data_IF_037058901143
#
_entry.id   IF_037058901143
#
_cell.length_a   1.000
_cell.length_b   1.000
_cell.length_c   1.000
_cell.angle_alpha   90.00
_cell.angle_beta   90.00
_cell.angle_gamma   90.00
#
_symmetry.space_group_name_H-M   'P 1'
#
loop_
_entity.id
_entity.type
_entity.pdbx_description
1 polymer ?
#
# COMPACT_ATOMS: atom_id res chain seq x y z
N UNK A 1 6.80 12.06 -4.42
CA UNK A 1 6.75 11.40 -3.53
C UNK A 1 5.82 10.47 -3.06
N UNK A 2 6.48 9.96 -1.83
CA UNK A 2 5.71 8.75 -0.79
C UNK A 2 4.27 9.58 -0.05
N UNK A 3 3.29 9.15 -0.43
CA UNK A 3 1.92 9.72 0.55
C UNK A 3 1.22 8.80 1.94
N UNK A 4 1.88 9.00 2.90
CA UNK A 4 1.18 8.15 4.25
C UNK A 4 -0.13 8.78 4.59
N UNK A 5 -0.98 8.30 4.80
CA UNK A 5 -2.40 8.65 5.52
C UNK A 5 -2.31 8.70 7.35
N UNK A 6 -3.16 9.19 7.40
CA UNK A 6 -2.91 9.11 9.49
C UNK A 6 -3.31 7.61 9.57
N UNK A 7 -2.15 7.71 11.06
CA UNK A 7 -2.61 5.86 11.73
C UNK A 7 -1.70 5.56 10.85
N UNK A 8 -1.10 5.19 10.08
CA UNK A 8 -0.39 4.35 9.58
C UNK A 8 0.46 3.67 10.40
N UNK A 9 0.79 2.05 10.48
CA UNK A 9 1.83 1.33 10.86
C UNK A 9 2.71 0.42 9.72
N UNK A 10 3.95 1.20 9.29
CA UNK A 10 4.70 0.71 8.57
C UNK A 10 6.06 0.25 9.53
N UNK A 11 5.99 -1.26 8.97
CA UNK A 11 6.76 -1.90 9.76
C UNK A 11 7.93 -3.06 8.86
N UNK A 12 9.32 -2.37 8.95
CA UNK A 12 10.29 -2.90 8.10
C UNK A 12 9.87 -3.47 6.42
N UNK A 13 9.23 -2.33 5.70
CA UNK A 13 8.42 -2.37 4.60
C UNK A 13 9.56 -1.60 3.66
N UNK A 14 9.48 -1.80 2.39
CA UNK A 14 9.82 -0.91 1.52
C UNK A 14 8.70 -0.55 0.70
N UNK A 15 8.55 0.98 0.59
CA UNK A 15 7.40 1.85 0.00
C UNK A 15 8.34 2.95 -1.37
N UNK A 16 7.72 2.89 -2.44
CA UNK A 16 8.59 3.51 -3.70
C UNK A 16 7.53 4.61 -3.79
N UNK A 17 8.49 5.69 -4.50
CA UNK A 17 7.97 7.05 -5.09
C UNK A 17 6.96 6.90 -5.29
N UNK A 18 5.81 7.78 -5.47
CA UNK A 18 4.84 7.77 -5.74
C UNK A 18 3.76 6.76 -5.39
N UNK A 19 3.73 6.15 -4.91
CA UNK A 19 2.90 5.47 -3.56
C UNK A 19 2.06 6.01 -2.65
N UNK A 20 0.85 5.37 -2.42
CA UNK A 20 -0.30 5.80 -1.80
C UNK A 20 -0.76 4.76 -0.60
N UNK A 21 -0.46 5.27 0.42
CA UNK A 21 -0.69 3.94 1.81
C UNK A 21 -2.22 4.70 2.32
N UNK A 22 -3.29 4.55 2.50
CA UNK A 22 -4.49 4.74 3.05
C UNK A 22 -4.52 5.08 4.67
N UNK A 23 -5.09 6.16 4.87
CA UNK A 23 -5.21 6.03 6.66
C UNK A 23 -5.76 4.84 7.64
N UNK A 24 -5.22 4.53 8.21
CA UNK A 24 -5.05 3.25 9.22
C UNK A 24 -4.47 2.08 8.82
N UNK A 25 -4.02 2.15 7.95
CA UNK A 25 -3.59 0.92 6.96
C UNK A 25 -1.95 0.08 7.86
N UNK A 26 -1.95 -1.08 7.32
CA UNK A 26 -0.55 -1.51 8.41
C UNK A 26 -0.03 -2.41 7.22
N UNK A 27 1.23 -2.44 7.49
CA UNK A 27 2.21 -2.80 6.08
C UNK A 27 3.23 -3.60 6.77
N UNK A 28 3.16 -4.76 6.68
CA UNK A 28 4.00 -5.45 7.73
C UNK A 28 5.71 -6.17 6.74
N UNK A 29 6.82 -6.62 7.77
CA UNK A 29 7.66 -6.69 7.33
C UNK A 29 8.00 -7.37 5.71
N UNK A 30 8.87 -6.74 4.78
CA UNK A 30 9.19 -6.94 3.65
C UNK A 30 7.96 -6.95 3.10
N UNK A 31 7.49 -6.19 3.36
CA UNK A 31 6.63 -5.64 1.92
C UNK A 31 7.08 -4.70 1.29
N UNK A 32 6.55 -4.79 -0.25
CA UNK A 32 7.17 -3.81 -0.89
C UNK A 32 5.88 -2.96 -1.66
N UNK A 33 6.16 -1.98 -1.64
CA UNK A 33 4.67 -1.36 -2.33
C UNK A 33 5.55 -0.34 -3.35
N UNK A 34 5.10 -1.07 -5.04
CA UNK A 34 5.70 -0.12 -5.72
C UNK A 34 5.17 0.88 -6.48
N UNK A 35 6.26 1.57 -7.03
CA UNK A 35 5.52 3.11 -7.34
C UNK A 35 4.10 3.27 -8.29
N UNK A 36 3.49 4.05 -8.01
CA UNK A 36 2.11 4.03 -8.22
C UNK A 36 1.09 3.18 -7.88
N UNK A 37 1.38 2.39 -7.09
CA UNK A 37 0.75 1.49 -6.14
C UNK A 37 -0.21 1.96 -4.89
N UNK A 38 -1.33 1.26 -4.46
CA UNK A 38 -2.01 2.14 -3.72
C UNK A 38 -2.70 0.95 -2.40
N UNK A 39 -2.27 1.23 -1.21
CA UNK A 39 -2.95 0.37 -0.14
C UNK A 39 -4.00 1.43 0.08
N UNK A 40 -5.57 0.80 0.49
CA UNK A 40 -6.32 1.52 0.36
C UNK A 40 -6.56 1.35 2.05
N UNK A 41 -7.23 2.40 2.62
CA UNK A 41 -7.81 2.51 4.16
C UNK A 41 -8.01 1.75 4.80
N UNK A 42 -7.54 1.42 6.20
CA UNK A 42 -7.82 0.40 7.16
C UNK A 42 -6.87 -1.49 6.85
N UNK A 43 -6.51 -0.97 5.53
CA UNK A 43 -5.57 -2.50 4.92
C UNK A 43 -4.64 -3.13 5.93
N UNK A 44 -4.25 -4.40 5.80
CA UNK A 44 -3.76 -4.98 6.34
C UNK A 44 -2.67 -5.82 5.74
N UNK A 45 -1.29 -5.36 4.97
CA UNK A 45 -0.33 -5.93 4.18
C UNK A 45 -0.05 -6.86 4.66
N UNK A 46 -0.15 -8.31 5.16
CA UNK A 46 1.26 -9.05 5.55
C UNK A 46 2.42 -9.45 4.85
N UNK A 47 3.21 -9.80 5.36
CA UNK A 47 4.52 -9.75 5.44
C UNK A 47 4.56 -10.48 3.97
N UNK A 48 6.15 -10.00 3.25
CA UNK A 48 6.64 -10.31 2.05
C UNK A 48 5.51 -9.59 0.96
N UNK A 49 4.68 -9.01 0.93
CA UNK A 49 3.70 -8.94 -0.22
C UNK A 49 4.53 -7.89 -1.25
N UNK A 50 4.05 -7.90 -2.41
CA UNK A 50 4.56 -6.55 -3.37
C UNK A 50 3.23 -6.48 -4.13
N UNK A 51 2.54 -5.25 -3.62
CA UNK A 51 1.52 -4.43 -3.89
C UNK A 51 2.35 -3.75 -5.58
N UNK A 52 1.44 -4.44 -6.12
CA UNK A 52 2.31 -3.99 -8.09
C UNK A 52 1.84 -2.59 -8.42
N UNK A 53 2.54 -1.86 -9.37
CA UNK A 53 2.45 -0.58 -9.97
C UNK A 53 1.33 -0.78 -10.46
N UNK A 54 0.91 0.83 -10.01
CA UNK A 54 -1.12 0.60 -10.27
C UNK A 54 -2.12 -0.30 -10.13
N UNK A 55 -1.59 -0.72 -9.33
CA UNK A 55 -2.97 -1.53 -8.15
C UNK A 55 -3.56 -0.90 -6.95
N UNK A 56 -4.63 -1.46 -6.71
CA UNK A 56 -5.59 -0.74 -5.31
C UNK A 56 -5.53 -2.41 -4.76
N UNK A 57 -4.70 -2.34 -3.77
CA UNK A 57 -5.06 -3.81 -2.59
C UNK A 57 -5.85 -3.27 -1.25
N UNK A 58 -6.53 -4.00 -1.16
CA UNK A 58 -7.89 -4.02 0.46
C UNK A 58 -7.92 -4.86 0.62
N UNK A 59 -8.03 -4.43 2.03
CA UNK A 59 -8.54 -5.54 3.43
C UNK A 59 -7.76 -6.03 4.29
N UNK A 60 -8.29 -6.95 4.67
CA UNK A 60 -7.28 -7.75 6.20
C UNK A 60 -7.69 -8.86 6.29
N UNK A 61 -6.61 -10.17 5.70
CA UNK A 61 -5.71 -9.26 4.70
C UNK A 61 -5.51 -8.73 3.57
N UNK A 62 -4.97 -7.84 3.21
CA UNK A 62 -4.80 -7.10 1.77
C UNK A 62 -5.19 -7.96 0.24
N UNK A 63 -5.60 -7.60 -0.57
CA UNK A 63 -5.68 -8.49 -1.96
C UNK A 63 -5.50 -7.55 -2.91
N UNK A 64 -5.36 -7.90 -4.16
CA UNK A 64 -5.61 -7.16 -4.85
C UNK A 64 -7.28 -6.78 -5.51
N UNK A 65 -7.80 -5.78 -5.36
CA UNK A 65 -8.89 -5.12 -5.40
C UNK A 65 -9.32 -4.50 -6.88
N UNK A 66 -8.37 -3.82 -7.75
CA UNK A 66 -8.40 -3.16 -8.75
C UNK A 66 -7.27 -2.64 -9.57
N UNK A 67 -7.21 -2.09 -10.99
CA UNK A 67 -6.00 -0.80 -10.98
C UNK A 67 -6.32 0.12 -10.54
N UNK A 68 -5.48 0.72 -10.42
CA UNK A 68 -5.06 2.43 -10.14
C UNK A 68 -5.08 3.34 -10.84
N UNK A 69 -6.49 3.77 -11.37
CA UNK A 69 -6.45 5.22 -12.02
C UNK A 69 -5.62 6.40 -11.74
N UNK A 70 -4.79 6.48 -11.49
CA UNK A 70 -3.88 7.51 -11.43
C UNK A 70 -4.09 8.44 -12.09
N UNK A 71 -5.14 9.75 -12.06
CA UNK A 71 -5.60 10.70 -12.80
C UNK A 71 -4.63 11.85 -12.22
N UNK A 72 -3.81 12.35 -13.14
CA UNK A 72 -2.96 12.96 -13.06
C UNK A 72 -3.33 14.89 -12.18
#
# INVERSE_FOLDING_TARGET
>A
MVTVGHFCMLHACTVHDKAFIGMGSTVMDHAVVEPEAMVAAGSLVTHGKVIKSGEIWAGRPAKFFKKCQMKN
#
